data_IF_841793958934
#
_entry.id   IF_841793958934
#
_cell.length_a   1.000
_cell.length_b   1.000
_cell.length_c   1.000
_cell.angle_alpha   90.00
_cell.angle_beta   90.00
_cell.angle_gamma   90.00
#
_symmetry.space_group_name_H-M   'P 1'
#
loop_
_entity.id
_entity.type
_entity.pdbx_description
1 polymer ?
#
# COMPACT_ATOMS: atom_id res chain seq x y z
N UNK A 1 70.77 -12.71 56.05
CA UNK A 1 71.95 -12.59 54.81
C UNK A 1 70.75 -12.69 53.80
N UNK A 2 69.96 -12.59 52.32
CA UNK A 2 70.72 -11.07 51.85
C UNK A 2 69.67 -10.63 51.23
N UNK A 3 69.61 -8.77 52.01
CA UNK A 3 69.41 -7.96 51.34
C UNK A 3 68.41 -8.08 50.08
N UNK A 4 67.26 -6.85 50.20
CA UNK A 4 66.34 -6.29 49.66
C UNK A 4 66.72 -5.19 49.05
N UNK A 5 67.36 -4.43 47.82
CA UNK A 5 67.19 -2.77 48.09
C UNK A 5 66.70 -2.23 46.71
N UNK A 6 65.59 -1.20 47.20
CA UNK A 6 64.71 -0.04 46.64
C UNK A 6 65.39 -0.17 45.09
N UNK A 7 63.92 0.46 44.45
CA UNK A 7 63.26 1.54 44.36
C UNK A 7 62.17 1.94 44.33
N UNK A 8 61.52 2.83 45.54
CA UNK A 8 61.38 4.24 45.22
C UNK A 8 60.49 4.49 44.00
N UNK A 9 58.88 4.49 44.13
CA UNK A 9 58.24 5.93 44.17
C UNK A 9 57.18 5.91 44.30
N UNK A 10 56.68 7.03 45.53
CA UNK A 10 55.66 7.49 45.57
C UNK A 10 55.09 8.44 44.98
N UNK A 11 53.54 8.28 44.85
CA UNK A 11 52.98 9.15 44.04
C UNK A 11 51.53 9.39 44.19
N UNK A 12 51.62 10.41 44.82
CA UNK A 12 50.21 11.12 45.16
C UNK A 12 49.21 10.18 44.36
N UNK A 13 47.78 9.99 44.57
CA UNK A 13 46.82 9.73 43.89
C UNK A 13 45.50 11.18 44.09
N UNK A 14 45.78 12.49 43.91
CA UNK A 14 44.53 13.17 43.79
C UNK A 14 43.64 12.64 43.47
N UNK A 15 42.32 12.88 44.64
CA UNK A 15 41.03 12.47 44.56
C UNK A 15 40.58 13.55 43.27
N UNK A 16 39.94 13.04 42.06
CA UNK A 16 39.04 13.83 41.08
C UNK A 16 38.01 13.61 41.35
N UNK A 17 36.88 14.35 42.14
CA UNK A 17 35.49 14.30 42.41
C UNK A 17 35.09 14.90 40.78
N UNK A 18 34.56 13.80 40.40
CA UNK A 18 33.86 14.25 38.73
C UNK A 18 32.41 14.34 39.43
N UNK A 19 31.91 15.39 39.50
CA UNK A 19 30.19 15.50 39.42
C UNK A 19 30.06 15.93 38.26
N UNK A 20 29.05 14.83 37.70
CA UNK A 20 28.37 14.27 36.62
C UNK A 20 27.01 14.98 36.80
N UNK A 21 26.94 16.09 35.82
CA UNK A 21 25.70 17.03 36.14
C UNK A 21 24.86 16.36 35.22
N UNK A 22 23.54 15.39 35.43
CA UNK A 22 22.92 15.14 34.99
C UNK A 22 22.24 15.87 34.20
N UNK A 23 22.53 16.27 33.04
CA UNK A 23 21.99 17.15 31.75
C UNK A 23 20.24 16.62 31.79
N UNK A 24 19.56 16.67 32.30
CA UNK A 24 17.74 16.15 31.78
C UNK A 24 17.87 16.81 30.66
N UNK A 25 18.29 16.37 29.50
CA UNK A 25 17.93 16.65 28.51
C UNK A 25 16.48 16.17 27.98
N UNK A 26 15.47 16.87 28.65
CA UNK A 26 13.91 16.79 28.19
C UNK A 26 14.01 16.12 26.71
N UNK A 27 13.73 15.10 26.37
CA UNK A 27 13.45 14.66 25.06
C UNK A 27 11.98 15.50 24.83
N UNK A 28 11.75 16.57 24.02
CA UNK A 28 10.68 16.87 23.04
C UNK A 28 10.05 15.68 22.73
N UNK A 29 9.14 14.94 22.98
CA UNK A 29 8.14 13.57 22.09
C UNK A 29 7.95 14.93 21.23
N UNK A 30 8.08 14.47 19.90
CA UNK A 30 7.54 14.72 18.86
C UNK A 30 5.81 14.66 18.92
N UNK A 31 5.00 15.58 18.74
CA UNK A 31 3.58 15.65 19.35
C UNK A 31 2.95 14.55 18.48
N UNK A 32 2.53 13.74 19.34
CA UNK A 32 1.96 12.26 19.20
C UNK A 32 0.60 13.11 19.15
N UNK A 33 0.04 13.62 17.86
CA UNK A 33 -1.23 13.71 17.46
C UNK A 33 -1.66 12.07 17.59
N UNK A 34 -2.68 11.58 18.52
CA UNK A 34 -3.39 10.33 18.45
C UNK A 34 -3.79 10.17 16.96
N UNK A 35 -3.07 9.14 16.58
CA UNK A 35 -3.52 8.76 15.58
C UNK A 35 -4.48 7.72 15.23
N UNK A 36 -5.62 8.25 15.76
CA UNK A 36 -7.30 6.99 15.78
C UNK A 36 -7.21 6.30 14.76
N UNK A 37 -6.97 6.58 12.78
CA UNK A 37 -6.70 5.71 12.22
C UNK A 37 -5.47 6.34 11.28
N UNK A 38 -4.99 5.08 10.75
CA UNK A 38 -4.36 5.30 9.46
C UNK A 38 -4.19 4.28 8.43
N UNK A 39 -3.45 4.93 7.92
CA UNK A 39 -3.25 3.98 6.28
C UNK A 39 -1.63 4.12 5.96
N UNK A 40 -1.65 2.69 5.59
CA UNK A 40 -0.32 2.19 5.12
C UNK A 40 -0.32 1.52 3.86
N UNK A 41 0.70 1.94 3.33
CA UNK A 41 1.16 1.37 1.64
C UNK A 41 1.77 -0.15 2.23
N UNK A 42 1.67 -1.09 2.07
CA UNK A 42 1.97 -2.62 2.30
C UNK A 42 2.11 -3.14 0.71
N UNK A 43 2.16 -2.44 -0.77
CA UNK A 43 2.88 -2.62 -1.72
C UNK A 43 2.07 -1.26 -2.80
N UNK A 44 3.04 -1.70 -3.82
CA UNK A 44 3.25 -0.78 -4.80
C UNK A 44 3.11 -1.36 -6.24
N UNK A 45 3.30 -2.52 -6.27
CA UNK A 45 3.45 -3.08 -7.64
C UNK A 45 2.48 -3.37 -8.11
N UNK A 46 1.79 -3.92 -9.81
CA UNK A 46 1.05 -4.04 -10.47
C UNK A 46 1.06 -5.74 -10.12
N UNK A 47 -0.18 -6.26 -10.67
CA UNK A 47 -0.39 -7.75 -10.69
C UNK A 47 0.56 -8.92 -10.43
N UNK A 48 1.79 -8.79 -11.27
CA UNK A 48 2.46 -9.75 -11.71
C UNK A 48 3.94 -9.64 -10.79
N UNK A 49 3.86 -8.76 -10.22
CA UNK A 49 4.81 -8.67 -8.75
C UNK A 49 6.10 -8.12 -9.68
N UNK A 50 7.28 -8.12 -8.55
CA UNK A 50 8.81 -7.34 -9.07
C UNK A 50 9.39 -8.72 -8.13
N UNK A 51 10.29 -9.64 -8.79
CA UNK A 51 10.81 -9.98 -10.53
C UNK A 51 9.07 -10.58 -10.82
N UNK A 52 8.89 -10.33 -12.35
CA UNK A 52 8.00 -10.67 -12.57
C UNK A 52 7.91 -11.62 -13.24
N UNK A 53 7.05 -12.83 -13.19
CA UNK A 53 7.50 -14.17 -13.59
C UNK A 53 7.69 -14.11 -15.40
N UNK A 54 8.48 -14.67 -15.79
CA UNK A 54 9.06 -14.66 -17.25
C UNK A 54 10.27 -13.28 -17.97
N UNK A 55 10.50 -12.51 -16.48
CA UNK A 55 10.42 -11.15 -17.19
C UNK A 55 12.43 -11.74 -16.96
N UNK A 56 13.21 -11.65 -18.25
CA UNK A 56 14.95 -11.45 -18.45
C UNK A 56 15.09 -10.41 -18.51
N UNK A 57 14.33 -9.12 -18.77
CA UNK A 57 14.94 -7.86 -18.72
C UNK A 57 16.09 -7.45 -17.48
N UNK A 58 16.41 -6.35 -17.71
CA UNK A 58 17.50 -5.58 -16.45
C UNK A 58 16.61 -4.80 -15.13
N UNK A 59 15.43 -5.09 -15.50
CA UNK A 59 14.50 -4.50 -14.66
C UNK A 59 14.21 -5.86 -13.31
N UNK A 60 14.21 -6.82 -13.86
CA UNK A 60 13.89 -8.27 -13.25
C UNK A 60 14.86 -9.03 -12.80
N UNK A 61 16.11 -9.29 -14.04
CA UNK A 61 16.71 -10.29 -13.84
C UNK A 61 18.41 -10.40 -12.84
N UNK A 62 17.80 -8.70 -12.32
CA UNK A 62 19.10 -8.90 -10.89
C UNK A 62 18.73 -9.73 -9.77
N UNK A 63 17.29 -9.47 -9.66
CA UNK A 63 16.56 -10.56 -8.40
C UNK A 63 16.62 -11.79 -8.24
N UNK A 64 16.73 -12.72 -9.55
CA UNK A 64 16.62 -13.97 -9.66
C UNK A 64 18.42 -14.88 -8.89
N UNK A 65 19.21 -13.34 -8.90
CA UNK A 65 20.16 -14.07 -8.52
C UNK A 65 21.17 -12.76 -7.12
N UNK A 66 20.02 -11.86 -6.65
CA UNK A 66 20.67 -11.28 -6.01
C UNK A 66 20.08 -10.97 -4.51
N UNK A 67 18.64 -11.78 -4.91
CA UNK A 67 17.30 -12.13 -3.89
C UNK A 67 16.34 -11.50 -4.06
N UNK A 68 15.17 -11.97 -4.16
CA UNK A 68 13.90 -11.21 -4.40
C UNK A 68 13.64 -9.49 -3.75
N UNK A 69 13.01 -8.83 -4.89
CA UNK A 69 12.66 -7.69 -4.35
C UNK A 69 11.68 -7.86 -3.36
N UNK A 70 11.80 -6.56 -2.11
CA UNK A 70 10.98 -6.48 -1.06
C UNK A 70 9.62 -5.26 -1.43
N UNK A 71 9.84 -5.38 -2.99
CA UNK A 71 8.55 -4.37 -3.79
C UNK A 71 7.32 -5.57 -3.26
N UNK A 72 5.74 -5.10 -3.31
CA UNK A 72 5.09 -5.98 -3.20
C UNK A 72 3.77 -5.67 -3.90
N UNK A 73 3.15 -6.57 -4.46
CA UNK A 73 2.04 -6.23 -5.23
C UNK A 73 1.15 -5.52 -4.20
N UNK A 74 0.19 -4.23 -5.40
CA UNK A 74 0.09 -2.97 -4.54
C UNK A 74 -1.28 -3.98 -3.46
N UNK A 75 -1.63 -3.30 -2.61
CA UNK A 75 -2.32 -3.09 -1.47
C UNK A 75 -1.81 -2.18 -0.17
N UNK A 76 -3.32 -1.61 0.34
CA UNK A 76 -3.56 -0.78 1.92
C UNK A 76 -3.42 -1.17 2.91
N UNK A 77 -3.04 -0.75 4.11
CA UNK A 77 -3.70 -1.29 5.32
C UNK A 77 -4.15 -0.26 5.97
N UNK A 78 -5.11 -1.10 6.66
CA UNK A 78 -6.03 0.58 8.01
C UNK A 78 -5.69 0.21 8.89
N UNK A 79 -5.24 0.68 9.57
CA UNK A 79 -5.28 0.56 11.20
C UNK A 79 -6.16 1.71 12.17
N UNK A 80 -7.26 1.33 12.79
CA UNK A 80 -8.04 1.97 13.81
C UNK A 80 -7.74 1.67 15.30
N UNK A 81 -6.75 2.34 15.46
CA UNK A 81 -6.23 2.08 17.06
C UNK A 81 -7.45 2.35 18.20
N UNK A 82 -8.13 3.51 18.11
CA UNK A 82 -9.68 3.54 19.12
C UNK A 82 -10.51 1.96 19.48
N UNK A 83 -10.93 1.52 18.14
CA UNK A 83 -11.38 0.20 18.23
C UNK A 83 -10.29 -1.06 17.93
N UNK A 84 -9.19 -0.73 18.25
CA UNK A 84 -8.09 -2.13 17.74
C UNK A 84 -8.31 -2.85 16.30
N UNK A 85 -9.12 -2.43 15.30
CA UNK A 85 -9.87 -3.11 13.85
C UNK A 85 -8.54 -2.31 13.08
N UNK A 86 -8.43 -3.73 12.23
CA UNK A 86 -7.44 -3.46 11.24
C UNK A 86 -8.27 -3.92 9.85
N UNK A 87 -7.72 -3.35 8.89
CA UNK A 87 -8.27 -3.86 7.42
C UNK A 87 -7.32 -3.74 6.15
N UNK A 88 -7.46 -4.79 5.29
CA UNK A 88 -6.60 -4.63 3.69
C UNK A 88 -7.53 -4.13 3.05
N UNK A 89 -6.89 -3.16 2.14
CA UNK A 89 -7.67 -3.37 0.72
C UNK A 89 -6.67 -3.80 -0.40
N UNK A 90 -7.31 -4.83 -0.91
CA UNK A 90 -6.13 -6.14 -1.72
C UNK A 90 -5.72 -6.96 -1.09
N UNK A 91 -6.44 -8.32 -1.34
CA UNK A 91 -5.74 -9.77 -0.93
C UNK A 91 -4.51 -10.15 -1.98
N UNK A 92 -3.80 -9.49 -1.90
CA UNK A 92 -2.32 -9.71 -2.98
C UNK A 92 -2.14 -10.93 -2.68
N UNK A 93 -1.13 -11.38 -3.54
CA UNK A 93 0.20 -12.72 -3.75
C UNK A 93 1.04 -12.85 -2.26
N UNK A 94 0.74 -11.48 -1.91
CA UNK A 94 2.02 -11.11 -1.08
C UNK A 94 1.36 -10.78 0.75
N UNK A 95 -0.12 -10.82 0.53
CA UNK A 95 -0.69 -11.04 1.88
C UNK A 95 0.18 -11.05 3.36
N UNK A 96 0.64 -12.31 3.29
CA UNK A 96 1.17 -13.16 4.42
C UNK A 96 2.60 -11.98 4.75
N UNK A 97 3.27 -11.51 3.87
CA UNK A 97 4.23 -9.97 4.43
C UNK A 97 3.31 -8.92 4.86
N UNK A 98 2.38 -8.72 3.98
CA UNK A 98 1.51 -7.50 4.04
C UNK A 98 1.10 -7.79 5.14
N UNK A 99 0.17 -8.48 5.74
CA UNK A 99 -0.84 -8.57 7.23
C UNK A 99 0.78 -8.40 8.39
N UNK A 100 1.73 -9.26 7.89
CA UNK A 100 3.04 -9.52 9.35
C UNK A 100 3.61 -7.69 9.12
N UNK A 101 3.31 -6.79 7.79
CA UNK A 101 3.78 -5.57 8.14
C UNK A 101 3.19 -4.78 8.81
N UNK A 102 1.43 -5.06 8.64
CA UNK A 102 0.31 -3.92 9.21
C UNK A 102 -0.18 -4.00 10.83
N UNK A 103 0.45 -5.41 10.93
CA UNK A 103 -0.30 -6.41 12.43
C UNK A 103 1.29 -6.48 13.47
N UNK A 104 2.37 -5.96 13.24
CA UNK A 104 3.65 -5.75 13.92
C UNK A 104 3.53 -7.64 14.52
N UNK A 105 3.73 -8.28 13.72
CA UNK A 105 3.96 -9.79 14.40
C UNK A 105 3.13 -10.87 14.63
N UNK A 106 1.58 -10.14 14.73
CA UNK A 106 0.61 -11.20 14.64
C UNK A 106 -0.25 -11.41 13.39
N UNK A 107 -0.14 -11.78 12.64
CA UNK A 107 -0.50 -11.57 11.27
C UNK A 107 -2.57 -11.68 11.23
N UNK A 108 -2.76 -12.58 12.43
CA UNK A 108 -3.77 -13.35 12.54
C UNK A 108 -5.18 -13.00 13.74
N UNK A 109 -4.53 -12.40 14.85
CA UNK A 109 -5.89 -11.73 15.75
C UNK A 109 -6.68 -11.17 15.85
N UNK A 110 -6.40 -9.50 14.54
CA UNK A 110 -7.18 -8.43 14.53
C UNK A 110 -7.33 -8.26 12.77
N UNK A 111 -6.95 -9.01 12.05
CA UNK A 111 -8.15 -8.79 10.68
C UNK A 111 -9.54 -8.38 10.74
N UNK A 112 -9.68 -7.53 10.68
CA UNK A 112 -11.40 -7.36 11.30
C UNK A 112 -12.21 -7.04 9.53
N UNK A 113 -11.49 -6.77 8.24
CA UNK A 113 -12.05 -7.15 7.15
C UNK A 113 -11.04 -6.77 5.65
N UNK A 114 -11.10 -7.43 5.00
CA UNK A 114 -10.75 -7.02 3.23
C UNK A 114 -11.40 -6.59 2.40
N UNK A 115 -11.26 -5.41 1.58
CA UNK A 115 -12.04 -4.97 0.73
C UNK A 115 -11.17 -5.26 -0.47
N UNK A 116 -11.63 -5.57 -1.56
CA UNK A 116 -11.29 -5.62 -2.77
C UNK A 116 -11.94 -5.32 -4.15
N UNK A 117 -10.54 -4.78 -4.94
CA UNK A 117 -11.31 -3.86 -6.02
C UNK A 117 -11.92 -4.29 -7.38
N UNK A 118 -11.39 -5.71 -7.56
CA UNK A 118 -11.42 -6.19 -8.96
C UNK A 118 -11.15 -7.54 -9.27
N UNK A 119 -11.15 -8.16 -10.30
CA UNK A 119 -10.92 -9.74 -10.28
C UNK A 119 -9.52 -9.59 -11.16
N UNK A 120 -8.30 -8.90 -10.84
CA UNK A 120 -7.35 -9.05 -11.40
C UNK A 120 -6.49 -10.11 -10.74
N UNK A 121 -5.78 -11.20 -10.64
CA UNK A 121 -5.14 -11.73 -9.68
C UNK A 121 -4.16 -11.36 -8.59
N UNK A 122 -3.53 -10.21 -9.07
CA UNK A 122 -2.56 -9.50 -7.95
C UNK A 122 -3.21 -8.95 -7.14
N UNK A 123 -4.83 -8.78 -6.98
CA UNK A 123 -5.72 -7.91 -6.04
C UNK A 123 -6.49 -8.53 -4.45
N UNK A 124 -6.48 -10.63 -5.07
CA UNK A 124 -7.28 -11.36 -4.53
C UNK A 124 -6.62 -13.00 -4.41
N UNK A 125 -5.84 -13.06 -5.24
CA UNK A 125 -5.65 -14.32 -4.97
C UNK A 125 -4.87 -14.86 -3.90
N UNK A 126 -4.47 -13.85 -2.73
CA UNK A 126 -3.99 -14.11 -1.42
C UNK A 126 -5.06 -14.77 -0.71
N UNK A 127 -6.33 -13.89 -1.25
CA UNK A 127 -7.17 -14.87 0.01
C UNK A 127 -7.35 -16.25 0.10
N UNK A 128 -6.64 -17.24 -0.87
CA UNK A 128 -6.52 -18.83 -0.65
C UNK A 128 -5.65 -18.52 0.24
N UNK A 129 -4.61 -17.95 1.11
CA UNK A 129 -4.32 -18.36 2.48
C UNK A 129 -5.21 -18.00 3.62
N UNK A 130 -6.32 -17.66 3.52
CA UNK A 130 -7.32 -17.75 4.09
C UNK A 130 -7.75 -18.95 4.77
N UNK A 131 -7.70 -19.77 4.02
CA UNK A 131 -8.05 -21.75 3.50
C UNK A 131 -7.73 -22.17 4.74
N UNK A 132 -7.91 -23.33 4.74
CA UNK A 132 -7.26 -24.71 5.56
C UNK A 132 -5.79 -24.77 6.02
N UNK A 133 -5.51 -24.52 4.76
CA UNK A 133 -3.94 -24.83 4.56
C UNK A 133 -3.02 -24.26 5.12
N UNK A 134 -3.60 -22.80 5.40
CA UNK A 134 -2.57 -21.53 5.84
C UNK A 134 -3.48 -21.24 7.31
N UNK A 135 -4.09 -19.76 7.28
CA UNK A 135 -4.67 -19.66 8.34
C UNK A 135 -5.93 -19.82 9.04
N UNK A 136 -6.66 -20.28 8.39
CA UNK A 136 -7.84 -21.83 8.55
C UNK A 136 -8.82 -20.30 9.42
N UNK A 137 -9.23 -19.00 8.71
CA UNK A 137 -10.05 -18.13 9.54
C UNK A 137 -10.94 -18.64 9.65
N UNK A 138 -11.27 -17.69 10.45
CA UNK A 138 -13.11 -18.19 11.26
C UNK A 138 -13.81 -16.39 10.83
N UNK A 139 -14.70 -16.77 9.68
CA UNK A 139 -16.05 -15.75 9.30
C UNK A 139 -15.08 -14.41 8.97
N UNK A 140 -14.02 -14.06 8.04
CA UNK A 140 -13.39 -13.05 7.71
C UNK A 140 -14.24 -12.04 6.74
N UNK A 141 -14.78 -10.76 7.26
CA UNK A 141 -15.47 -10.03 6.15
C UNK A 141 -15.04 -9.66 4.90
N UNK A 142 -14.99 -9.74 4.02
CA UNK A 142 -15.02 -9.74 2.89
C UNK A 142 -15.88 -8.86 2.20
N UNK A 143 -15.37 -7.64 1.64
CA UNK A 143 -15.98 -6.72 1.03
C UNK A 143 -15.89 -6.35 -0.50
N UNK A 144 -17.12 -6.89 -0.77
CA UNK A 144 -17.02 -6.86 -2.77
C UNK A 144 -18.03 -6.42 -3.21
N UNK A 145 -18.02 -6.23 -4.20
CA UNK A 145 -19.21 -5.85 -5.58
C UNK A 145 -19.98 -6.79 -5.69
N UNK A 146 -21.12 -7.11 -6.64
CA UNK A 146 -21.88 -7.95 -6.36
C UNK A 146 -21.70 -8.88 -7.76
N UNK A 147 -21.33 -8.87 -9.02
CA UNK A 147 -20.34 -9.54 -9.54
C UNK A 147 -19.07 -10.53 -8.88
N UNK A 148 -18.17 -9.28 -8.30
CA UNK A 148 -17.12 -10.19 -7.50
C UNK A 148 -17.66 -11.02 -6.02
N UNK A 149 -18.35 -11.16 -5.64
CA UNK A 149 -19.37 -12.02 -4.71
C UNK A 149 -19.77 -13.01 -5.38
N UNK A 150 -20.56 -12.90 -6.44
CA UNK A 150 -20.85 -14.42 -7.69
C UNK A 150 -19.79 -14.70 -7.77
N UNK A 151 -18.28 -14.40 -8.15
CA UNK A 151 -17.50 -14.83 -8.64
C UNK A 151 -16.48 -15.97 -7.59
N UNK A 152 -16.45 -15.27 -6.64
CA UNK A 152 -15.94 -15.79 -5.47
C UNK A 152 -16.45 -17.16 -4.71
N UNK A 153 -17.83 -16.94 -4.63
CA UNK A 153 -19.10 -17.96 -4.58
C UNK A 153 -19.25 -19.08 -5.44
N UNK A 154 -18.98 -19.28 -6.54
CA UNK A 154 -19.08 -19.78 -8.07
C UNK A 154 -18.18 -20.50 -8.36
N UNK A 155 -16.57 -19.87 -7.90
CA UNK A 155 -15.27 -20.08 -8.51
C UNK A 155 -14.47 -21.22 -7.79
N UNK A 156 -13.78 -22.27 -7.92
CA UNK A 156 -13.04 -22.63 -7.23
C UNK A 156 -11.41 -22.48 -7.79
N UNK A 157 -10.93 -21.90 -6.45
CA UNK A 157 -10.56 -22.91 -5.32
C UNK A 157 -11.72 -21.64 -4.33
N UNK A 158 -12.02 -20.40 -4.38
CA UNK A 158 -12.28 -19.18 -3.55
C UNK A 158 -13.64 -19.34 -2.85
N UNK A 159 -14.82 -20.30 -3.62
CA UNK A 159 -16.12 -20.99 -3.29
C UNK A 159 -15.85 -21.65 -1.97
N UNK A 160 -14.52 -22.38 -2.02
CA UNK A 160 -14.64 -23.16 -0.34
C UNK A 160 -14.15 -22.31 0.89
N UNK A 161 -13.40 -21.07 0.16
CA UNK A 161 -13.42 -20.71 2.07
C UNK A 161 -14.86 -19.89 2.49
N UNK A 162 -15.62 -19.38 1.25
CA UNK A 162 -17.45 -19.00 2.10
C UNK A 162 -18.08 -20.25 2.28
N UNK A 163 -18.00 -21.66 1.61
CA UNK A 163 -18.42 -22.92 2.41
C UNK A 163 -18.04 -23.31 3.59
N UNK A 164 -16.54 -23.06 3.83
CA UNK A 164 -16.10 -23.31 5.17
C UNK A 164 -16.04 -22.51 6.38
N UNK A 165 -16.80 -21.31 5.62
CA UNK A 165 -16.73 -20.25 7.04
C UNK A 165 -15.38 -19.64 7.22
N UNK A 166 -14.56 -19.90 6.11
CA UNK A 166 -13.35 -18.52 6.35
C UNK A 166 -13.15 -17.41 6.37
N UNK A 167 -14.25 -17.05 5.36
CA UNK A 167 -14.41 -16.05 4.88
C UNK A 167 -16.54 -15.48 5.55
N UNK A 168 -16.64 -14.21 5.18
CA UNK A 168 -18.41 -13.70 5.09
C UNK A 168 -18.39 -12.76 3.88
N UNK A 169 -18.61 -12.73 3.14
CA UNK A 169 -19.15 -11.97 1.76
C UNK A 169 -20.08 -11.22 2.02
N UNK A 170 -19.56 -9.94 1.92
CA UNK A 170 -20.54 -8.70 2.45
C UNK A 170 -20.54 -7.40 0.86
N UNK A 171 -21.99 -7.65 0.63
CA UNK A 171 -21.96 -6.70 -0.96
C UNK A 171 -21.51 -5.28 -0.36
N UNK A 172 -20.81 -4.81 -1.03
CA UNK A 172 -20.84 -3.36 -1.13
C UNK A 172 -21.58 -2.89 -2.46
N UNK A 173 -21.95 -1.62 -2.54
CA UNK A 173 -22.25 -0.72 -4.31
C UNK A 173 -22.24 0.12 -4.08
N UNK A 174 -21.89 1.06 -5.28
CA UNK A 174 -21.16 1.87 -5.95
C UNK A 174 -21.86 2.92 -5.09
N UNK A 175 -20.59 3.72 -4.73
CA UNK A 175 -21.66 5.43 -4.55
C UNK A 175 -22.18 5.51 -2.71
N UNK A 176 -22.41 4.20 -2.58
CA UNK A 176 -22.74 4.14 -1.01
C UNK A 176 -21.73 3.57 -0.28
N UNK A 177 -22.16 4.82 0.76
CA UNK A 177 -21.29 4.61 2.23
C UNK A 177 -21.35 3.00 2.71
N UNK A 178 -20.00 2.19 3.21
CA UNK A 178 -20.18 1.03 4.12
C UNK A 178 -19.23 1.70 5.00
N UNK A 179 -19.84 1.63 6.19
CA UNK A 179 -19.81 2.31 7.63
C UNK A 179 -18.72 1.06 8.15
N UNK A 180 -18.05 1.40 8.43
CA UNK A 180 -16.72 -0.38 9.27
C UNK A 180 -17.13 0.33 11.25
N UNK A 181 -16.75 1.59 11.18
CA UNK A 181 -16.91 2.67 13.06
C UNK A 181 -17.36 3.39 12.70
N UNK A 182 -17.98 4.12 13.64
CA UNK A 182 -18.23 5.55 14.16
C UNK A 182 -17.30 6.59 13.39
N UNK A 183 -15.38 6.44 13.12
CA UNK A 183 -14.65 7.58 13.19
C UNK A 183 -14.06 6.82 11.66
N UNK A 184 -14.80 6.07 10.64
CA UNK A 184 -14.16 5.32 9.34
C UNK A 184 -15.25 4.66 8.63
N UNK A 185 -15.13 5.35 7.24
CA UNK A 185 -15.72 4.49 6.58
C UNK A 185 -15.17 4.37 4.69
N UNK A 186 -15.94 3.76 4.12
CA UNK A 186 -14.87 3.46 2.98
C UNK A 186 -16.64 3.61 1.69
N UNK A 187 -16.36 4.19 0.66
CA UNK A 187 -17.35 4.62 -0.28
C UNK A 187 -16.86 3.92 -1.46
N UNK A 188 -17.09 2.41 -2.50
CA UNK A 188 -16.80 2.00 -3.49
C UNK A 188 -17.07 3.03 -4.70
N UNK A 189 -16.20 3.59 -5.39
CA UNK A 189 -16.44 4.05 -6.90
C UNK A 189 -16.66 2.94 -8.19
N UNK A 190 -17.49 2.82 -9.14
CA UNK A 190 -16.68 1.93 -9.90
C UNK A 190 -15.64 3.08 -10.88
N UNK A 191 -15.40 2.32 -11.72
CA UNK A 191 -14.19 3.18 -12.62
C UNK A 191 -14.10 2.09 -14.15
N UNK A 192 -13.97 2.85 -15.08
CA UNK A 192 -13.38 2.20 -16.16
C UNK A 192 -12.57 0.93 -15.95
N UNK A 193 -12.65 0.01 -16.50
CA UNK A 193 -11.56 -1.11 -15.95
C UNK A 193 -11.87 -1.98 -17.34
N UNK A 194 -11.11 -2.99 -17.88
CA UNK A 194 -11.28 -4.20 -18.52
C UNK A 194 -12.21 -5.12 -17.42
N UNK A 195 -13.62 -5.23 -17.60
CA UNK A 195 -14.47 -6.33 -16.58
C UNK A 195 -14.14 -7.62 -17.15
N UNK A 196 -13.22 -8.15 -16.59
CA UNK A 196 -12.93 -9.87 -16.59
C UNK A 196 -14.56 -10.58 -15.95
N UNK A 197 -14.04 -10.70 -14.94
CA UNK A 197 -15.06 -11.82 -14.17
C UNK A 197 -15.70 -10.95 -12.84
N UNK A 198 -15.23 -9.12 -12.27
CA UNK A 198 -15.94 -8.52 -11.78
C UNK A 198 -16.19 -6.80 -11.92
N UNK A 199 -17.05 -6.16 -11.52
CA UNK A 199 -16.62 -4.84 -11.82
C UNK A 199 -15.77 -4.89 -11.13
N UNK A 200 -14.87 -3.30 -11.43
CA UNK A 200 -14.18 -2.86 -10.73
C UNK A 200 -14.59 -1.53 -9.81
N UNK A 201 -13.88 -1.22 -8.99
CA UNK A 201 -14.11 -0.34 -7.98
C UNK A 201 -12.80 0.47 -7.69
N UNK A 202 -12.61 2.04 -7.49
CA UNK A 202 -11.92 2.58 -6.18
C UNK A 202 -12.27 2.77 -5.16
N UNK A 203 -11.95 3.04 -3.96
CA UNK A 203 -12.60 3.29 -3.30
C UNK A 203 -12.13 4.71 -2.64
N UNK A 204 -13.02 5.45 -1.55
CA UNK A 204 -13.22 6.83 -0.86
C UNK A 204 -12.92 6.67 0.70
N UNK A 205 -11.87 6.30 1.14
CA UNK A 205 -11.77 6.19 2.49
C UNK A 205 -12.36 7.13 3.43
N UNK A 206 -12.96 7.29 4.41
CA UNK A 206 -13.38 8.46 4.95
C UNK A 206 -13.14 8.16 6.31
N UNK A 207 -11.92 9.01 7.07
CA UNK A 207 -11.28 8.72 8.37
C UNK A 207 -12.01 10.14 8.98
N UNK A 208 -11.26 10.07 10.48
CA UNK A 208 -12.10 11.16 11.44
C UNK A 208 -11.36 12.71 10.93
N UNK A 209 -10.45 12.74 10.58
CA UNK A 209 -9.73 13.97 9.93
C UNK A 209 -9.45 14.33 8.47
N UNK A 210 -9.17 13.17 7.76
CA UNK A 210 -8.68 13.41 6.55
C UNK A 210 -9.70 11.84 5.65
N UNK A 211 -9.77 11.94 4.86
CA UNK A 211 -9.25 11.32 3.58
C UNK A 211 -8.70 11.04 2.67
N UNK A 212 -8.73 9.80 1.88
CA UNK A 212 -8.09 9.12 1.24
C UNK A 212 -8.67 8.20 0.21
N UNK A 213 -8.28 8.37 -1.80
CA UNK A 213 -8.77 8.25 -2.61
C UNK A 213 -8.04 7.27 -3.34
N UNK A 214 -8.40 5.99 -3.26
CA UNK A 214 -7.64 4.69 -4.01
C UNK A 214 -8.30 3.81 -5.71
N UNK A 215 -7.54 4.56 -6.47
CA UNK A 215 -8.31 3.74 -7.65
C UNK A 215 -6.54 3.61 -8.24
N UNK A 216 -6.17 2.14 -7.62
CA UNK A 216 -5.11 1.86 -8.10
C UNK A 216 -5.11 1.10 -9.88
N UNK A 217 -6.36 1.17 -9.98
CA UNK A 217 -5.95 0.29 -12.04
C UNK A 217 -7.00 1.51 -12.59
N UNK A 218 -7.20 1.52 -13.41
CA UNK A 218 -8.01 2.34 -14.38
C UNK A 218 -7.90 2.40 -15.65
N UNK A 219 -9.12 2.07 -16.87
CA UNK A 219 -8.74 1.89 -18.48
C UNK A 219 -7.65 3.45 -19.01
N UNK A 220 -8.71 4.64 -18.74
CA UNK A 220 -8.13 5.88 -19.22
C UNK A 220 -9.19 6.96 -18.24
N UNK A 221 -8.73 7.95 -17.91
CA UNK A 221 -9.49 9.10 -17.40
C UNK A 221 -10.33 9.28 -17.87
N UNK A 222 -10.44 9.51 -19.02
CA UNK A 222 -11.51 10.96 -20.64
C UNK A 222 -12.81 9.24 -20.46
N UNK A 223 -12.31 7.64 -20.39
CA UNK A 223 -13.69 7.34 -20.59
C UNK A 223 -14.52 7.03 -18.96
N UNK A 224 -14.12 7.83 -17.79
CA UNK A 224 -14.71 7.85 -16.81
C UNK A 224 -15.84 8.90 -16.98
N UNK A 225 -16.61 8.36 -16.26
CA UNK A 225 -17.86 9.52 -16.43
C UNK A 225 -17.88 10.69 -15.36
N UNK A 226 -16.80 10.12 -14.09
CA UNK A 226 -16.81 10.74 -12.97
C UNK A 226 -15.07 11.50 -13.28
N UNK A 227 -15.14 12.72 -13.35
CA UNK A 227 -14.20 13.70 -13.07
C UNK A 227 -12.91 13.47 -11.96
N UNK A 228 -12.25 12.61 -12.50
CA UNK A 228 -10.67 12.23 -11.63
C UNK A 228 -10.20 13.93 -10.84
N UNK A 229 -10.46 15.20 -11.90
CA UNK A 229 -9.91 16.09 -11.28
C UNK A 229 -10.90 16.95 -9.88
N UNK A 230 -11.91 16.71 -9.84
CA UNK A 230 -12.78 16.74 -9.18
C UNK A 230 -12.69 16.24 -7.62
N UNK A 231 -12.65 14.73 -7.74
CA UNK A 231 -12.31 14.25 -6.19
C UNK A 231 -11.09 14.19 -5.78
N UNK A 232 -10.28 14.77 -7.07
CA UNK A 232 -9.01 15.00 -6.18
C UNK A 232 -9.19 16.40 -5.24
N UNK A 233 -9.94 17.07 -5.68
CA UNK A 233 -9.84 18.08 -5.08
C UNK A 233 -10.73 17.98 -3.78
N UNK A 234 -11.45 16.78 -3.80
CA UNK A 234 -12.32 16.54 -2.36
C UNK A 234 -12.04 15.72 -1.41
N UNK A 235 -10.28 15.44 -1.74
CA UNK A 235 -9.63 14.10 -1.12
C UNK A 235 -8.33 15.05 0.00
N UNK A 236 -7.66 13.97 0.85
CA UNK A 236 -6.32 14.33 1.39
C UNK A 236 -5.32 13.57 1.14
N UNK A 237 -5.91 12.86 0.36
CA UNK A 237 -4.44 11.64 -0.29
C UNK A 237 -5.48 11.02 -2.03
N UNK A 238 -4.44 11.00 -2.54
CA UNK A 238 -4.67 10.62 -4.42
C UNK A 238 -4.03 9.32 -4.54
N UNK A 239 -4.13 8.18 -4.10
CA UNK A 239 -3.87 6.95 -4.65
C UNK A 239 -3.59 6.50 -5.77
N UNK A 240 -3.34 6.64 -6.96
CA UNK A 240 -3.54 6.67 -8.61
C UNK A 240 -3.13 5.72 -9.38
N UNK A 241 -3.69 5.28 -10.10
CA UNK A 241 -2.96 4.27 -11.47
C UNK A 241 -1.37 5.16 -11.69
N UNK A 242 -0.95 4.43 -11.71
CA UNK A 242 0.63 4.56 -12.33
C UNK A 242 1.02 3.27 -13.18
N UNK A 243 0.71 2.14 -13.58
CA UNK A 243 1.26 1.29 -13.99
C UNK A 243 2.21 1.14 -14.96
N UNK A 244 2.13 2.17 -16.03
CA UNK A 244 2.97 2.68 -17.05
C UNK A 244 3.23 4.01 -16.92
N UNK A 245 4.40 4.45 -16.99
CA UNK A 245 4.99 5.69 -17.02
C UNK A 245 4.66 6.26 -18.32
N UNK A 246 5.24 5.65 -19.71
CA UNK A 246 4.82 6.09 -20.68
C UNK A 246 4.75 4.95 -21.74
N UNK A 247 4.60 5.37 -23.21
CA UNK A 247 4.17 4.26 -24.16
C UNK A 247 5.97 3.67 -24.59
N UNK A 248 7.09 4.59 -24.42
CA UNK A 248 8.38 3.36 -24.27
C UNK A 248 8.18 2.46 -23.55
N UNK A 249 7.65 2.14 -22.63
CA UNK A 249 7.93 0.95 -21.33
C UNK A 249 7.49 -0.45 -22.43
N UNK A 250 6.25 -0.07 -23.25
CA UNK A 250 5.63 -1.27 -23.74
C UNK A 250 5.40 -1.53 -25.36
N UNK A 251 6.85 -0.90 -26.01
CA UNK A 251 7.31 -0.94 -27.32
C UNK A 251 7.29 -1.84 -27.73
N UNK A 252 6.31 -3.36 -27.17
CA UNK A 252 6.38 -4.17 -28.09
C UNK A 252 4.72 -5.12 -28.48
N UNK A 253 4.01 -4.18 -27.59
CA UNK A 253 2.27 -3.85 -27.88
C UNK A 253 2.12 -3.12 -28.38
N UNK A 254 0.70 -3.11 -29.07
CA UNK A 254 0.17 -2.41 -29.58
C UNK A 254 -0.79 -1.17 -28.32
N UNK A 255 -0.09 0.16 -28.40
CA UNK A 255 -0.60 0.87 -27.29
C UNK A 255 -2.24 1.03 -27.14
N UNK A 256 -2.87 0.78 -28.16
CA UNK A 256 -4.24 0.94 -28.39
C UNK A 256 -5.14 -0.27 -27.41
N UNK A 257 -3.74 -1.26 -27.31
CA UNK A 257 -4.57 -2.88 -26.54
C UNK A 257 -4.11 -2.46 -24.99
N UNK A 258 -3.58 -1.38 -24.79
CA UNK A 258 -3.21 -1.06 -23.17
C UNK A 258 -4.39 -0.48 -22.65
N UNK A 259 -4.83 -0.53 -21.67
CA UNK A 259 -5.82 0.36 -20.73
C UNK A 259 -5.35 0.53 -19.79
N UNK A 260 -4.75 1.87 -19.39
CA UNK A 260 -4.20 2.32 -18.41
C UNK A 260 -3.95 3.77 -19.27
N UNK A 261 -4.32 4.47 -18.20
CA UNK A 261 -3.23 6.21 -18.39
C UNK A 261 -1.82 6.17 -17.95
N UNK A 262 -1.41 6.73 -19.04
CA UNK A 262 0.17 6.93 -18.49
C UNK A 262 0.33 7.92 -17.56
N UNK A 263 1.29 7.36 -16.64
CA UNK A 263 1.83 8.64 -15.92
C UNK A 263 2.03 9.99 -16.64
N UNK A 264 2.71 10.59 -17.76
CA UNK A 264 2.96 11.15 -18.43
C UNK A 264 1.57 11.69 -19.14
N UNK A 265 0.75 11.27 -19.19
CA UNK A 265 -0.52 11.93 -19.51
C UNK A 265 -1.30 12.16 -18.43
N UNK A 266 -1.19 11.83 -17.48
CA UNK A 266 -1.83 12.00 -15.75
C UNK A 266 -1.36 13.34 -15.65
N UNK A 267 -0.04 13.16 -15.97
CA UNK A 267 0.56 14.38 -15.45
C UNK A 267 0.76 15.82 -16.17
N UNK A 268 -0.28 15.61 -17.32
CA UNK A 268 -0.68 16.79 -18.12
C UNK A 268 -2.28 16.89 -17.73
N UNK A 269 -3.40 15.88 -17.79
CA UNK A 269 -4.36 16.25 -17.38
C UNK A 269 -4.11 16.91 -15.77
N UNK A 270 -3.08 16.92 -14.64
CA UNK A 270 -3.29 17.46 -13.82
C UNK A 270 -2.41 18.69 -13.33
N UNK A 271 -1.93 19.52 -14.97
CA UNK A 271 -1.04 19.89 -14.52
C UNK A 271 -1.47 21.55 -13.97
N UNK A 272 -2.87 21.95 -14.19
CA UNK A 272 -3.52 23.14 -14.16
C UNK A 272 -4.38 22.76 -12.36
N UNK A 273 -3.40 21.84 -11.66
CA UNK A 273 -3.78 21.68 -10.27
C UNK A 273 -3.10 22.63 -9.58
N UNK A 274 -4.01 23.01 -8.36
CA UNK A 274 -3.04 24.01 -7.52
C UNK A 274 -1.82 22.96 -6.63
N UNK A 275 -0.92 23.71 -6.06
CA UNK A 275 0.41 22.70 -5.60
C UNK A 275 0.06 21.97 -4.51
N UNK A 276 -1.21 22.42 -3.61
CA UNK A 276 -1.53 21.83 -2.53
C UNK A 276 -2.19 20.45 -3.29
N UNK A 277 -3.05 20.50 -4.37
CA UNK A 277 -3.72 19.32 -4.95
C UNK A 277 -2.54 18.22 -5.74
N UNK A 278 -1.62 19.23 -6.18
CA UNK A 278 -0.78 17.80 -6.43
C UNK A 278 0.21 16.99 -5.79
N UNK A 279 0.42 17.51 -4.75
CA UNK A 279 1.39 17.43 -3.39
C UNK A 279 0.48 15.98 -2.47
N UNK A 280 -0.71 16.16 -2.46
CA UNK A 280 -1.49 14.97 -2.38
C UNK A 280 -2.03 13.57 -3.11
N UNK A 281 -1.24 13.83 -4.56
CA UNK A 281 -1.19 12.55 -5.42
C UNK A 281 0.34 11.75 -5.55
N UNK A 282 -0.05 10.31 -5.21
CA UNK A 282 0.90 9.49 -5.26
C UNK A 282 0.45 8.60 -6.41
N UNK A 283 1.44 8.26 -7.52
CA UNK A 283 1.23 6.98 -8.02
C UNK A 283 1.87 5.95 -7.43
N UNK A 284 0.57 4.63 -7.60
CA UNK A 284 0.31 3.34 -6.98
C UNK A 284 0.64 2.51 -8.41
N UNK A 285 0.62 1.29 -7.81
CA UNK A 285 0.31 -0.23 -9.22
C UNK A 285 1.18 0.06 -9.73
N UNK A 286 2.63 0.19 -9.52
CA UNK A 286 3.28 0.50 -11.26
C UNK A 286 4.06 -0.98 -11.37
N UNK A 287 4.00 -1.21 -13.17
CA UNK A 287 4.41 -2.38 -13.38
C UNK A 287 5.66 -2.59 -13.29
N UNK A 288 6.43 -3.61 -13.26
CA UNK A 288 7.86 -4.15 -13.06
C UNK A 288 8.80 -3.30 -13.96
N UNK A 289 8.31 -3.16 -15.13
CA UNK A 289 9.20 -2.14 -16.15
C UNK A 289 8.78 -0.62 -15.64
N UNK A 290 8.24 -0.35 -15.16
CA UNK A 290 8.12 1.00 -14.93
C UNK A 290 9.24 1.69 -14.24
N UNK A 291 9.98 2.72 -14.87
CA UNK A 291 10.99 3.53 -14.58
C UNK A 291 11.05 4.30 -12.74
N UNK A 292 10.03 4.65 -12.74
CA UNK A 292 9.01 5.09 -11.13
C UNK A 292 9.64 4.20 -10.38
N UNK A 293 9.73 2.97 -10.53
CA UNK A 293 10.50 2.26 -8.99
C UNK A 293 11.51 1.92 -9.04
N UNK A 294 12.62 3.25 -9.27
CA UNK A 294 13.71 3.67 -9.34
C UNK A 294 13.70 4.64 -8.93
N UNK A 295 14.22 5.91 -7.78
CA UNK A 295 14.37 6.76 -7.50
C UNK A 295 15.34 7.73 -8.09
N UNK A 296 16.17 6.86 -8.66
CA UNK A 296 17.62 7.84 -9.22
C UNK A 296 17.01 7.51 -10.50
N UNK A 297 16.25 7.12 -11.22
CA UNK A 297 15.51 7.86 -12.60
C UNK A 297 15.32 9.14 -12.94
N UNK A 298 15.17 9.40 -14.57
CA UNK A 298 14.64 10.80 -14.70
C UNK A 298 13.13 10.39 -14.59
N UNK A 299 12.36 9.62 -15.17
CA UNK A 299 10.89 9.23 -14.60
C UNK A 299 10.44 9.21 -13.16
N UNK A 300 11.07 9.19 -12.57
CA UNK A 300 10.59 8.96 -10.75
C UNK A 300 10.88 10.72 -10.56
N UNK A 301 12.46 11.34 -11.04
CA UNK A 301 12.28 12.75 -10.83
C UNK A 301 11.77 13.55 -11.39
N UNK A 302 11.39 13.91 -12.51
CA UNK A 302 10.08 14.23 -13.32
C UNK A 302 8.53 14.42 -12.57
N UNK A 303 8.50 13.11 -11.88
CA UNK A 303 7.27 13.46 -11.49
C UNK A 303 7.35 14.37 -10.00
N UNK A 304 8.41 14.14 -9.22
CA UNK A 304 8.56 14.85 -8.13
C UNK A 304 8.84 16.29 -8.13
N UNK A 305 9.39 16.89 -9.59
CA UNK A 305 9.61 17.95 -9.64
C UNK A 305 8.20 18.99 -10.70
N UNK A 306 7.55 18.22 -10.82
CA UNK A 306 6.25 18.53 -10.87
C UNK A 306 5.06 18.83 -9.95
N UNK A 307 5.62 18.21 -8.64
CA UNK A 307 4.89 18.66 -7.45
C UNK A 307 4.08 17.13 -6.90
N UNK A 308 4.15 16.51 -7.75
CA UNK A 308 3.50 15.19 -7.44
C UNK A 308 4.15 13.54 -6.71
N UNK A 309 3.80 12.60 -6.37
CA UNK A 309 4.40 12.07 -5.74
C UNK A 309 4.60 10.45 -6.13
N UNK A 310 5.26 9.07 -5.94
CA UNK A 310 5.22 8.00 -6.06
C UNK A 310 5.26 7.00 -4.87
N UNK A 311 4.21 6.46 -4.57
CA UNK A 311 3.97 5.89 -3.40
C UNK A 311 5.36 5.07 -2.85
N UNK A 312 5.56 4.50 -1.74
CA UNK A 312 6.36 3.63 -1.51
C UNK A 312 6.39 2.81 -0.76
N UNK A 313 6.44 1.50 -0.02
CA UNK A 313 6.31 0.85 0.92
C UNK A 313 6.46 1.23 2.45
N UNK A 314 5.83 0.95 3.18
CA UNK A 314 5.60 1.56 4.49
C UNK A 314 5.55 3.29 4.80
N UNK A 315 5.39 3.97 3.98
CA UNK A 315 4.58 4.77 3.67
C UNK A 315 3.21 4.85 4.91
N UNK A 316 2.76 5.97 5.71
CA UNK A 316 2.11 6.04 6.49
C UNK A 316 1.48 7.45 6.73
N UNK A 317 -0.08 7.49 6.81
CA UNK A 317 -1.01 8.61 6.58
C UNK A 317 -1.74 8.56 7.74
N UNK A 318 -2.16 9.75 8.31
CA UNK A 318 -3.24 10.11 9.08
C UNK A 318 -4.49 10.08 8.29
N UNK A 319 -5.32 9.09 8.76
CA UNK A 319 -7.09 9.34 8.65
C UNK A 319 -7.56 10.45 9.56
#
# INVERSE_FOLDING_TARGET
>A
MISVNRKTHLVLILGVFIWSILSCQTQIKPDSKNKDVSLKILGTVQDGGMPHLGCSKKCCINYYSQGFSKKRVVSLGISNFKFNKHYLIEASPDINFQLNDLLNKNPSKNLSGIFITHAHMGHYSGLLNLGRESFNSRSVPLFVMPKMHEFISSNGPWDQLVKLKNVELKNIYNQKEEALEENLSIIPLLVPHRDEYSETVGYKIIGPNKTALFIPDIDKWEKWQTSILDLIKEVDYAFLDGTFYDSEEINHRDISEIPHPFIVESLELFKDLNISDKKKIYFIHLNHTNPALDKSSIPFKNIISKGFNVADLNMEFSL
#
